data_IF_306674577700
#
_entry.id   IF_306674577700
#
_cell.length_a   1.000
_cell.length_b   1.000
_cell.length_c   1.000
_cell.angle_alpha   90.00
_cell.angle_beta   90.00
_cell.angle_gamma   90.00
#
_symmetry.space_group_name_H-M   'P 1'
#
loop_
_entity.id
_entity.type
_entity.pdbx_description
1 polymer ?
#
# COMPACT_ATOMS: atom_id res chain seq x y z
N UNK A 1 12.76 -16.18 8.36
CA UNK A 1 12.80 -14.64 7.41
C UNK A 1 12.25 -14.71 6.45
N UNK A 2 11.18 -14.65 6.49
CA UNK A 2 10.12 -14.74 5.33
C UNK A 2 10.41 -13.10 4.23
N UNK A 3 10.61 -13.39 3.15
CA UNK A 3 11.31 -12.80 2.23
C UNK A 3 10.06 -11.28 1.92
N UNK A 4 10.24 -10.57 2.46
CA UNK A 4 9.17 -9.24 2.00
C UNK A 4 8.94 -9.21 0.35
N UNK A 5 10.33 -9.27 0.14
CA UNK A 5 10.01 -9.30 -1.76
C UNK A 5 9.20 -10.06 -2.49
N UNK A 6 8.79 -11.11 -2.28
CA UNK A 6 7.79 -12.46 -2.85
C UNK A 6 6.51 -11.87 -2.33
N UNK A 7 5.86 -11.30 -1.64
CA UNK A 7 5.12 -11.33 -1.25
C UNK A 7 4.33 -9.62 -2.57
N UNK A 8 5.20 -8.81 -2.61
CA UNK A 8 5.07 -7.46 -2.98
C UNK A 8 4.77 -7.62 -4.86
N UNK A 9 5.13 -8.72 -5.36
CA UNK A 9 4.86 -9.39 -6.94
C UNK A 9 3.51 -9.60 -7.19
N UNK A 10 2.56 -10.43 -5.91
CA UNK A 10 0.96 -10.72 -6.02
C UNK A 10 0.43 -8.98 -6.06
N UNK A 11 1.01 -7.99 -5.19
CA UNK A 11 0.21 -6.74 -5.33
C UNK A 11 0.74 -5.74 -6.02
N UNK A 12 1.16 -5.92 -7.34
CA UNK A 12 1.90 -5.38 -8.36
C UNK A 12 0.97 -5.45 -9.05
N UNK A 13 0.07 -6.29 -9.40
CA UNK A 13 -0.88 -6.93 -10.66
C UNK A 13 -2.17 -6.15 -10.99
N UNK A 14 -2.29 -4.88 -10.23
CA UNK A 14 -3.66 -3.90 -9.95
C UNK A 14 -3.05 -2.75 -11.00
N UNK A 15 -2.18 -2.74 -11.51
CA UNK A 15 -2.14 -1.85 -12.68
C UNK A 15 -2.68 -2.07 -14.01
N UNK A 16 -3.11 -2.91 -14.22
CA UNK A 16 -4.17 -3.22 -15.11
C UNK A 16 -5.79 -3.44 -15.15
N UNK A 17 -6.29 -1.72 -15.64
CA UNK A 17 -7.61 -1.65 -15.71
C UNK A 17 -8.37 -2.91 -16.30
N UNK A 18 -7.93 -3.85 -16.07
CA UNK A 18 -9.25 -4.73 -17.05
C UNK A 18 -9.68 -5.87 -16.53
N UNK A 19 -10.75 -5.52 -15.43
CA UNK A 19 -11.71 -6.43 -15.15
C UNK A 19 -11.99 -7.34 -15.93
N UNK A 20 -11.67 -8.77 -16.01
CA UNK A 20 -12.32 -9.36 -16.83
C UNK A 20 -13.34 -10.34 -15.91
N UNK A 21 -14.48 -9.02 -15.96
CA UNK A 21 -15.66 -9.46 -15.39
C UNK A 21 -17.03 -9.45 -16.83
N UNK A 22 -17.23 -10.21 -17.52
CA UNK A 22 -17.71 -9.74 -18.65
C UNK A 22 -18.33 -8.25 -18.79
N UNK A 23 -18.40 -7.76 -20.15
CA UNK A 23 -18.94 -6.92 -21.03
C UNK A 23 -19.60 -5.88 -20.15
N UNK A 24 -18.92 -5.13 -19.54
CA UNK A 24 -19.90 -3.35 -20.29
C UNK A 24 -18.41 -2.65 -20.05
N UNK A 25 -18.17 -2.31 -20.95
CA UNK A 25 -17.00 -0.94 -20.70
C UNK A 25 -18.00 0.12 -20.23
N UNK A 26 -18.55 -0.14 -18.99
CA UNK A 26 -19.14 1.61 -18.73
C UNK A 26 -17.23 2.50 -18.23
N UNK A 27 -18.11 3.51 -19.05
CA UNK A 27 -16.26 4.75 -18.57
C UNK A 27 -16.91 5.25 -17.31
N UNK A 28 -17.29 4.19 -16.33
CA UNK A 28 -17.39 4.66 -15.18
C UNK A 28 -16.80 5.24 -14.30
N UNK A 29 -16.55 6.56 -13.36
CA UNK A 29 -15.56 6.61 -12.17
C UNK A 29 -14.16 5.79 -12.17
N UNK A 30 -12.47 6.66 -12.37
CA UNK A 30 -11.79 5.73 -12.31
C UNK A 30 -11.86 4.85 -10.72
N UNK A 31 -11.91 3.94 -10.32
CA UNK A 31 -11.81 3.30 -8.76
C UNK A 31 -10.85 5.06 -7.95
N UNK A 32 -11.08 5.72 -7.44
CA UNK A 32 -10.39 6.36 -6.74
C UNK A 32 -9.61 5.44 -5.45
N UNK A 33 -8.39 5.87 -5.74
CA UNK A 33 -7.02 5.47 -4.95
C UNK A 33 -7.13 5.54 -3.69
N UNK A 34 -8.14 5.35 -3.24
CA UNK A 34 -8.91 5.48 -1.72
C UNK A 34 -8.35 4.97 -0.23
N UNK A 35 -6.95 3.66 -0.38
CA UNK A 35 -6.64 2.87 0.67
C UNK A 35 -5.43 3.61 0.23
N UNK A 36 -4.65 3.95 1.53
CA UNK A 36 -3.43 4.43 1.88
C UNK A 36 -2.94 3.38 2.94
N UNK A 37 -1.52 3.04 3.05
CA UNK A 37 -1.18 2.10 3.85
C UNK A 37 -0.17 3.09 4.23
N UNK A 38 0.11 3.72 5.52
CA UNK A 38 0.96 4.00 6.47
C UNK A 38 1.87 3.47 7.29
N UNK A 39 3.01 3.97 7.64
CA UNK A 39 3.32 3.21 9.23
C UNK A 39 3.63 5.12 9.91
N UNK A 40 2.82 5.25 11.10
CA UNK A 40 3.02 6.66 11.79
C UNK A 40 4.59 6.89 12.37
N UNK A 41 5.42 6.91 11.78
CA UNK A 41 6.92 7.03 11.99
C UNK A 41 7.87 7.68 11.11
N UNK A 42 8.56 8.58 11.11
CA UNK A 42 9.99 9.08 10.43
C UNK A 42 11.03 8.85 10.79
N UNK A 43 10.93 7.58 11.08
CA UNK A 43 12.32 6.92 11.13
C UNK A 43 12.58 6.20 10.55
N UNK A 44 14.38 6.78 9.85
CA UNK A 44 14.84 6.13 8.38
C UNK A 44 15.53 5.14 8.40
N UNK A 45 15.44 4.16 9.96
CA UNK A 45 15.80 2.59 9.96
C UNK A 45 14.52 2.05 9.69
N UNK A 46 13.41 2.56 10.18
CA UNK A 46 12.23 1.86 9.84
C UNK A 46 11.72 2.36 7.92
N UNK A 47 12.12 3.02 7.39
CA UNK A 47 12.22 3.69 6.24
C UNK A 47 12.80 2.36 5.19
N UNK A 48 13.81 2.34 5.85
CA UNK A 48 14.70 1.35 5.03
C UNK A 48 14.35 -0.12 4.75
N UNK A 49 13.79 -0.60 5.90
CA UNK A 49 12.79 -1.63 6.16
C UNK A 49 11.91 -1.60 5.43
N UNK A 50 10.89 -0.90 5.27
CA UNK A 50 9.86 -0.72 4.24
C UNK A 50 10.31 -0.54 3.09
N UNK A 51 11.21 0.09 2.92
CA UNK A 51 11.51 0.12 1.57
C UNK A 51 12.17 -1.36 0.68
N UNK A 52 12.79 -2.02 1.71
CA UNK A 52 13.64 -3.28 1.42
C UNK A 52 12.58 -4.73 0.83
N UNK A 53 10.88 -4.21 1.41
CA UNK A 53 9.83 -4.62 1.44
C UNK A 53 9.16 -4.16 0.05
N UNK A 54 8.70 -2.75 -0.01
CA UNK A 54 8.23 -1.82 -0.76
C UNK A 54 9.02 -0.77 -1.58
N UNK A 55 9.74 -1.17 -2.72
CA UNK A 55 10.83 -0.38 -2.98
C UNK A 55 10.26 1.28 -3.29
N UNK A 56 9.22 1.74 -3.45
CA UNK A 56 8.25 2.72 -4.00
C UNK A 56 7.52 3.62 -2.10
N UNK A 57 8.51 3.11 -0.91
CA UNK A 57 7.76 3.75 -0.11
C UNK A 57 8.54 4.56 0.02
N UNK A 58 8.08 6.13 1.18
CA UNK A 58 9.20 7.49 0.85
C UNK A 58 8.37 8.01 2.56
N UNK A 59 9.18 9.13 3.02
CA UNK A 59 8.39 9.84 4.35
C UNK A 59 7.55 10.93 3.79
N UNK A 60 6.32 10.95 3.75
CA UNK A 60 5.39 12.04 3.77
C UNK A 60 5.55 12.56 4.94
N UNK A 61 4.62 14.09 4.71
CA UNK A 61 4.26 14.69 5.32
C UNK A 61 2.25 14.90 5.91
N UNK A 62 2.11 14.93 6.86
CA UNK A 62 0.50 15.83 6.81
C UNK A 62 0.36 16.36 8.28
N UNK A 63 -1.17 17.04 8.07
CA UNK A 63 -1.30 17.65 9.34
C UNK A 63 -1.34 17.35 10.50
N UNK A 64 -1.15 15.97 10.99
CA UNK A 64 -0.81 15.37 11.85
C UNK A 64 0.43 14.42 12.08
N UNK A 65 1.19 15.09 11.38
CA UNK A 65 2.77 14.51 11.73
C UNK A 65 3.15 13.90 10.36
N UNK A 66 4.51 13.79 10.06
CA UNK A 66 5.50 12.89 9.71
C UNK A 66 4.95 11.20 9.57
N UNK A 67 4.87 11.29 8.48
CA UNK A 67 4.77 9.18 8.28
C UNK A 67 4.94 8.44 7.25
N UNK A 68 5.93 7.20 7.02
CA UNK A 68 6.54 6.68 5.81
C UNK A 68 5.13 6.05 4.98
N UNK A 69 4.50 6.69 4.08
CA UNK A 69 3.86 5.98 3.11
C UNK A 69 4.57 4.81 2.44
N UNK A 70 3.84 3.67 2.34
CA UNK A 70 4.03 2.36 2.14
C UNK A 70 3.29 2.46 0.62
N UNK A 71 2.19 2.49 0.82
CA UNK A 71 1.34 2.17 -0.88
C UNK A 71 0.06 2.61 -1.01
N UNK A 72 -0.89 3.30 -2.28
CA UNK A 72 -1.71 3.23 -2.68
C UNK A 72 -2.67 2.58 -3.11
N UNK A 73 -4.04 2.26 -2.74
CA UNK A 73 -4.69 1.17 -3.20
C UNK A 73 -6.27 1.50 -3.42
N UNK A 74 -6.78 1.09 -5.05
CA UNK A 74 -7.98 1.32 -4.87
C UNK A 74 -8.63 -0.02 -3.90
N UNK A 75 -8.43 -1.05 -3.75
CA UNK A 75 -9.00 -1.50 -3.32
C UNK A 75 -8.87 -2.09 -1.65
N UNK A 76 -9.65 -2.17 -0.62
CA UNK A 76 -8.99 -2.25 0.84
C UNK A 76 -8.34 -3.76 1.22
N UNK A 77 -8.67 -4.39 0.40
CA UNK A 77 -8.46 -6.20 0.07
C UNK A 77 -6.75 -5.70 0.08
N UNK A 78 -5.98 -5.27 -0.85
CA UNK A 78 -4.72 -5.04 -1.01
C UNK A 78 -3.95 -4.20 0.00
N UNK A 79 -4.41 -3.38 0.32
CA UNK A 79 -3.91 -2.78 1.29
C UNK A 79 -4.06 -3.35 2.92
N UNK A 80 -4.70 -4.04 3.29
CA UNK A 80 -4.74 -5.15 4.30
C UNK A 80 -4.01 -5.56 4.50
N UNK A 81 -3.24 -7.09 3.09
CA UNK A 81 -2.77 -7.68 2.54
C UNK A 81 -1.15 -6.62 3.10
N UNK A 82 -1.08 -5.67 2.51
CA UNK A 82 0.32 -4.80 2.49
C UNK A 82 -0.05 -4.69 3.92
N UNK A 83 -0.83 -4.47 4.62
CA UNK A 83 -0.68 -4.09 6.29
C UNK A 83 -0.24 -4.99 6.92
N UNK A 84 -0.77 -6.57 6.70
CA UNK A 84 -0.44 -7.61 7.38
C UNK A 84 1.15 -7.94 7.46
N UNK A 85 1.49 -8.17 5.69
CA UNK A 85 2.70 -8.54 6.10
C UNK A 85 3.61 -7.45 6.05
N UNK A 86 3.51 -6.06 6.35
CA UNK A 86 4.57 -5.45 7.07
C UNK A 86 4.49 -5.25 8.83
N UNK A 87 3.28 -5.86 9.15
CA UNK A 87 2.74 -5.91 10.58
C UNK A 87 3.40 -7.41 11.44
N UNK A 88 4.04 -8.86 9.60
CA UNK A 88 4.61 -9.61 10.41
C UNK A 88 5.91 -9.56 10.55
N UNK A 89 6.59 -8.53 9.61
CA UNK A 89 7.65 -8.00 9.82
C UNK A 89 7.96 -7.18 10.62
N UNK A 90 7.43 -6.75 11.96
CA UNK A 90 6.93 -6.17 13.14
C UNK A 90 6.83 -4.87 13.22
N UNK A 91 6.49 -4.22 11.92
CA UNK A 91 6.87 -2.78 11.18
C UNK A 91 5.50 -2.09 11.60
N UNK A 92 4.66 -1.64 12.40
CA UNK A 92 3.36 -0.74 12.47
C UNK A 92 2.90 -0.54 11.58
N UNK A 93 1.81 -1.23 10.73
CA UNK A 93 1.33 -0.11 9.60
C UNK A 93 0.00 -0.20 10.01
N UNK A 94 -0.51 0.76 9.03
CA UNK A 94 -2.59 1.11 9.31
C UNK A 94 -2.35 1.38 7.48
N UNK A 95 -3.56 0.77 7.44
CA UNK A 95 -4.71 1.15 6.36
C UNK A 95 -5.82 2.70 6.72
N UNK A 96 -5.39 3.55 6.27
CA UNK A 96 -6.32 5.35 5.94
C UNK A 96 -7.37 5.12 5.07
N UNK A 97 -8.41 5.30 4.85
CA UNK A 97 -9.43 5.78 4.11
C UNK A 97 -8.99 6.98 3.68
N UNK A 98 -8.77 7.44 2.51
CA UNK A 98 -8.39 8.57 1.94
C UNK A 98 -9.43 9.03 0.95
N UNK A 99 -10.37 10.33 1.39
CA UNK A 99 -11.72 10.86 0.28
C UNK A 99 -11.55 11.86 -0.42
#
# INVERSE_FOLDING_TARGET
MQDCRAAISFIQAEGTNASRQGDVVVVGRLPERRYLVIVPTDDEAVLERVQACVPGAFISRSRLGSYIQAGIFAQRLLAENLSSLLQDEGIRSRVIYVR
#
